data_IF_809645356191
#
_entry.id   IF_809645356191
#
_cell.length_a   1.000
_cell.length_b   1.000
_cell.length_c   1.000
_cell.angle_alpha   90.00
_cell.angle_beta   90.00
_cell.angle_gamma   90.00
#
_symmetry.space_group_name_H-M   'P 1'
#
loop_
_entity.id
_entity.type
_entity.pdbx_description
1 polymer ?
#
# COMPACT_ATOMS: atom_id res chain seq x y z
N UNK A 1 -8.13 7.08 7.07
CA UNK A 1 -7.00 8.08 7.93
C UNK A 1 -5.52 7.93 7.88
N UNK A 2 -5.37 6.16 8.12
CA UNK A 2 -3.59 6.36 8.76
C UNK A 2 -2.75 6.88 7.15
N UNK A 3 -2.57 6.08 6.09
CA UNK A 3 -1.80 6.56 4.66
C UNK A 3 -2.06 8.04 4.27
N UNK A 4 -3.42 8.46 4.43
CA UNK A 4 -3.51 9.67 4.03
C UNK A 4 -2.58 10.33 4.86
N UNK A 5 -2.57 10.67 5.95
CA UNK A 5 -1.76 11.19 7.30
C UNK A 5 -0.47 10.72 7.19
N UNK A 6 0.05 9.94 6.61
CA UNK A 6 1.32 9.73 6.52
C UNK A 6 2.11 10.38 5.32
N UNK A 7 1.27 10.17 4.29
CA UNK A 7 1.42 11.12 3.11
C UNK A 7 1.49 12.41 3.77
N UNK A 8 0.65 13.12 4.19
CA UNK A 8 0.25 14.28 4.16
C UNK A 8 1.79 14.70 5.53
N UNK A 9 2.14 13.60 6.46
CA UNK A 9 3.37 14.02 6.87
C UNK A 9 4.80 13.77 5.98
N UNK A 10 4.52 12.96 5.08
CA UNK A 10 5.45 12.84 4.39
C UNK A 10 6.06 14.06 3.02
N UNK A 11 5.25 15.14 3.20
CA UNK A 11 4.60 16.11 2.34
C UNK A 11 4.35 15.48 0.50
N UNK A 12 4.14 14.23 0.71
CA UNK A 12 3.78 13.44 -0.29
C UNK A 12 2.11 13.40 -0.65
N UNK A 13 1.73 13.40 -2.02
CA UNK A 13 0.58 13.30 -2.37
C UNK A 13 -0.17 11.80 -2.16
N UNK A 14 -1.46 11.42 -1.29
CA UNK A 14 -1.69 10.18 -0.90
C UNK A 14 -1.47 9.09 -2.49
N UNK A 15 -1.62 9.62 -3.78
CA UNK A 15 -1.31 8.77 -4.86
C UNK A 15 0.55 8.01 -5.27
N UNK A 16 1.28 8.89 -4.30
CA UNK A 16 2.67 8.88 -4.33
C UNK A 16 3.04 7.74 -3.36
N UNK A 17 1.61 7.45 -2.76
CA UNK A 17 2.32 6.35 -1.22
C UNK A 17 1.26 5.26 -1.89
N UNK A 18 0.46 5.04 -2.63
CA UNK A 18 -0.52 3.89 -2.74
C UNK A 18 -0.17 3.58 -4.24
N UNK A 19 0.80 3.81 -4.66
CA UNK A 19 1.29 3.10 -6.43
C UNK A 19 2.45 2.35 -5.20
N UNK A 20 3.22 2.74 -4.85
CA UNK A 20 4.48 1.93 -4.73
C UNK A 20 3.80 0.50 -3.25
N UNK A 21 3.08 1.11 -2.98
CA UNK A 21 2.28 0.30 -1.88
C UNK A 21 1.84 -0.87 -2.49
N UNK A 22 1.07 -0.45 -4.03
CA UNK A 22 0.30 -1.23 -4.42
C UNK A 22 1.07 -2.60 -5.40
N UNK A 23 1.84 -1.83 -5.93
CA UNK A 23 3.10 -2.44 -6.81
C UNK A 23 3.69 -3.64 -5.42
N UNK A 24 4.51 -3.35 -4.07
CA UNK A 24 4.96 -4.39 -3.01
C UNK A 24 4.09 -5.33 -2.85
N UNK A 25 2.75 -5.18 -2.63
CA UNK A 25 2.00 -6.07 -2.24
C UNK A 25 0.67 -6.66 -2.87
N UNK A 26 0.69 -6.43 -4.44
CA UNK A 26 -0.06 -6.99 -5.70
C UNK A 26 1.26 -7.43 -7.28
N UNK A 27 2.09 -7.04 -6.65
CA UNK A 27 3.08 -6.88 -8.06
C UNK A 27 2.97 -6.33 -9.40
N UNK A 28 1.85 -5.32 -9.33
CA UNK A 28 0.83 -5.18 -10.55
C UNK A 28 0.95 -3.89 -9.84
N UNK A 29 1.14 -2.89 -10.76
CA UNK A 29 0.33 -1.61 -10.89
C UNK A 29 -1.32 -1.65 -11.19
N UNK A 30 -1.59 -1.81 -11.77
CA UNK A 30 -3.57 -1.87 -11.96
C UNK A 30 -3.69 -3.23 -10.89
N UNK A 31 -4.81 -3.39 -9.80
CA UNK A 31 -5.59 -3.86 -9.01
C UNK A 31 -6.88 -3.30 -9.16
N UNK A 32 -7.82 -4.64 -7.84
CA UNK A 32 -8.90 -3.71 -7.20
C UNK A 32 -8.94 -3.07 -6.74
N UNK A 33 -10.04 -2.35 -5.96
CA UNK A 33 -9.55 -1.52 -4.39
C UNK A 33 -8.41 -2.14 -3.72
N UNK A 34 -7.55 -1.07 -3.27
CA UNK A 34 -6.30 -1.45 -2.30
C UNK A 34 -6.58 -1.94 -1.08
N UNK A 35 -8.06 -1.40 -0.67
CA UNK A 35 -8.58 -1.88 0.61
C UNK A 35 -8.69 -2.95 0.82
N UNK A 36 -9.52 -3.35 -0.67
CA UNK A 36 -10.16 -5.13 -0.30
C UNK A 36 -8.76 -5.64 -0.82
N UNK A 37 -7.41 -6.08 -1.69
CA UNK A 37 -6.67 -6.17 -1.36
C UNK A 37 -5.64 -6.39 -0.19
N UNK A 38 -6.04 -5.53 0.73
CA UNK A 38 -5.27 -5.64 1.64
C UNK A 38 -6.16 -6.31 2.83
N UNK A 39 -7.51 -6.07 3.16
CA UNK A 39 -8.19 -6.78 3.56
C UNK A 39 -8.26 -8.60 3.79
N UNK A 40 -8.32 -8.76 2.64
CA UNK A 40 -8.20 -10.29 2.00
C UNK A 40 -6.74 -10.97 2.04
N UNK A 41 -5.52 -10.13 1.87
CA UNK A 41 -4.30 -10.77 2.06
C UNK A 41 -4.32 -10.88 4.09
N UNK A 42 -4.92 -9.83 4.78
CA UNK A 42 -4.56 -9.74 6.04
C UNK A 42 -3.42 -9.09 6.47
N UNK A 43 -3.24 -8.62 7.82
CA UNK A 43 -1.95 -7.79 8.41
C UNK A 43 -0.36 -8.07 7.87
N UNK A 44 -0.55 -9.57 8.47
CA UNK A 44 0.79 -10.12 8.54
C UNK A 44 1.36 -10.36 6.85
N UNK A 45 0.50 -10.82 6.12
CA UNK A 45 1.20 -11.02 4.63
C UNK A 45 1.42 -10.08 4.16
N UNK A 46 0.64 -8.68 4.16
CA UNK A 46 0.73 -7.60 3.46
C UNK A 46 1.87 -6.92 4.02
N UNK A 47 2.35 -6.85 5.63
CA UNK A 47 3.30 -6.26 5.99
C UNK A 47 4.20 -7.01 5.34
N UNK A 48 4.45 -8.43 5.07
CA UNK A 48 5.56 -9.76 4.71
C UNK A 48 6.05 -8.98 3.46
N UNK A 49 4.72 -8.60 2.09
CA UNK A 49 5.07 -8.23 0.78
C UNK A 49 5.74 -6.98 1.05
N UNK A 50 5.10 -5.91 1.48
CA UNK A 50 5.91 -4.46 1.59
C UNK A 50 7.55 -4.66 1.91
N UNK A 51 8.16 -5.17 2.99
CA UNK A 51 8.79 -5.59 4.05
C UNK A 51 9.94 -6.11 2.62
N UNK A 52 9.23 -7.34 2.17
CA UNK A 52 10.11 -7.77 1.12
C UNK A 52 10.98 -6.76 -0.53
N UNK A 53 10.05 -5.46 -0.65
CA UNK A 53 10.51 -4.88 -2.01
C UNK A 53 11.13 -3.34 -1.20
N UNK A 54 10.85 -3.35 0.29
CA UNK A 54 11.37 -2.12 0.63
C UNK A 54 12.78 -2.05 0.68
#
# INVERSE_FOLDING_TARGET
ATLKGYAESAGAKLGAVMQPLRAAVTGRLESPGMYEVLLVLGKDKSLERVRRRA
#
